data_IF_940441491784
#
_entry.id   IF_940441491784
#
_cell.length_a   1.000
_cell.length_b   1.000
_cell.length_c   1.000
_cell.angle_alpha   90.00
_cell.angle_beta   90.00
_cell.angle_gamma   90.00
#
_symmetry.space_group_name_H-M   'P 1'
#
loop_
_entity.id
_entity.type
_entity.pdbx_description
1 polymer ?
#
# COMPACT_ATOMS: atom_id res chain seq x y z
N UNK A 1 -9.27 -3.05 -16.97
CA UNK A 1 -8.11 -3.82 -16.16
C UNK A 1 -8.01 -5.33 -16.89
N UNK A 2 -6.67 -5.53 -16.78
CA UNK A 2 -6.39 -6.32 -17.13
C UNK A 2 -5.45 -7.49 -16.19
N UNK A 3 -6.02 -8.92 -15.93
CA UNK A 3 -5.51 -9.99 -14.96
C UNK A 3 -4.18 -10.40 -15.60
N UNK A 4 -3.24 -10.30 -15.00
CA UNK A 4 -2.10 -11.22 -15.23
C UNK A 4 -1.79 -12.20 -14.67
N UNK A 5 -1.79 -13.19 -14.64
CA UNK A 5 -1.09 -14.04 -13.81
C UNK A 5 0.43 -14.50 -13.72
N UNK A 6 0.94 -14.88 -12.28
CA UNK A 6 2.51 -13.92 -12.60
C UNK A 6 2.96 -15.99 -11.09
N UNK A 7 3.91 -16.25 -11.82
CA UNK A 7 4.51 -17.30 -10.94
C UNK A 7 5.35 -16.64 -10.20
N UNK A 8 5.18 -16.96 -8.64
CA UNK A 8 6.33 -17.19 -7.82
C UNK A 8 6.87 -17.73 -6.97
N UNK A 9 7.45 -17.41 -6.23
CA UNK A 9 8.60 -18.60 -5.39
C UNK A 9 7.48 -19.32 -4.13
N UNK A 10 6.11 -18.61 -4.29
CA UNK A 10 4.95 -18.94 -2.66
C UNK A 10 3.79 -19.39 -3.54
N UNK A 11 3.77 -19.96 -5.28
CA UNK A 11 3.21 -20.01 -5.67
C UNK A 11 2.15 -18.96 -6.85
N UNK A 12 1.32 -19.13 -7.57
CA UNK A 12 0.67 -18.40 -8.76
C UNK A 12 0.39 -16.86 -7.74
N UNK A 13 0.72 -15.58 -8.01
CA UNK A 13 0.21 -14.78 -7.87
C UNK A 13 -0.51 -13.89 -9.56
N UNK A 14 -1.77 -12.75 -8.95
CA UNK A 14 -2.33 -12.01 -9.77
C UNK A 14 -1.97 -10.27 -9.85
N UNK A 15 -1.56 -10.06 -11.09
CA UNK A 15 -1.77 -8.57 -11.19
C UNK A 15 -2.44 -8.21 -11.59
N UNK A 16 -3.55 -7.17 -10.73
CA UNK A 16 -4.34 -6.20 -11.90
C UNK A 16 -4.00 -4.71 -12.03
N UNK A 17 -3.60 -5.19 -13.51
CA UNK A 17 -3.75 -3.53 -13.97
C UNK A 17 -4.81 -2.88 -14.07
N UNK A 18 -4.88 -1.20 -14.00
CA UNK A 18 -5.96 -0.82 -14.72
C UNK A 18 -4.79 0.89 -15.53
N UNK A 19 -5.47 1.28 -16.28
CA UNK A 19 -4.71 1.88 -16.79
C UNK A 19 -3.17 1.67 -17.39
N UNK A 20 -2.19 2.81 -18.30
CA UNK A 20 -0.85 2.90 -18.49
C UNK A 20 -0.58 4.23 -18.53
N UNK A 21 0.59 3.93 -18.88
CA UNK A 21 0.93 5.49 -18.42
C UNK A 21 2.80 5.64 -17.99
N UNK A 22 3.40 6.66 -17.82
CA UNK A 22 4.76 6.53 -18.33
C UNK A 22 5.75 6.00 -16.83
N UNK A 23 4.51 6.14 -15.57
CA UNK A 23 5.01 5.61 -14.55
C UNK A 23 3.95 4.71 -13.77
N UNK A 24 3.98 4.34 -13.03
CA UNK A 24 3.02 3.29 -12.36
C UNK A 24 3.02 3.56 -10.56
N UNK A 25 1.85 3.11 -10.17
CA UNK A 25 1.78 2.89 -8.86
C UNK A 25 1.45 1.13 -8.50
N UNK A 26 1.89 0.98 -7.56
CA UNK A 26 2.38 -0.67 -6.94
C UNK A 26 1.22 -0.67 -6.15
N UNK A 27 0.63 -1.48 -5.59
CA UNK A 27 -0.17 -1.65 -4.12
C UNK A 27 -0.70 -2.64 -3.80
N UNK A 28 0.03 -3.22 -2.79
CA UNK A 28 -0.41 -4.39 -2.14
C UNK A 28 -1.10 -4.44 -0.97
N UNK A 29 -1.74 -5.85 -1.12
CA UNK A 29 -3.33 -5.63 -0.07
C UNK A 29 -2.49 -6.22 1.34
N UNK A 30 -3.77 -6.02 2.49
CA UNK A 30 -3.58 -6.37 3.80
C UNK A 30 -3.66 -7.66 4.17
N UNK A 31 -3.54 -8.37 5.43
CA UNK A 31 -3.27 -9.63 5.32
C UNK A 31 -4.99 -10.40 5.98
N UNK A 32 -5.77 -9.11 5.89
CA UNK A 32 -7.15 -9.67 6.09
C UNK A 32 -8.22 -9.47 4.75
N UNK A 33 -7.54 -8.76 3.84
CA UNK A 33 -8.08 -7.83 2.70
C UNK A 33 -7.91 -8.68 1.27
N UNK A 34 -8.04 -7.62 0.58
CA UNK A 34 -8.35 -8.42 -1.10
C UNK A 34 -7.81 -6.98 -1.56
N UNK A 35 -7.31 -7.19 -3.20
CA UNK A 35 -6.70 -5.93 -4.06
C UNK A 35 -7.79 -5.13 -4.01
N UNK A 36 -9.13 -5.36 -3.35
CA UNK A 36 -10.77 -4.70 -3.73
C UNK A 36 -10.75 -3.66 -2.29
N UNK A 37 -10.04 -3.66 -1.91
CA UNK A 37 -9.61 -3.21 -0.40
C UNK A 37 -10.52 -1.35 -0.72
N UNK A 38 -11.34 -1.00 0.12
CA UNK A 38 -12.14 0.25 -0.17
C UNK A 38 -10.67 1.31 -0.16
N UNK A 39 -9.59 1.85 0.57
CA UNK A 39 -8.65 2.38 0.69
C UNK A 39 -7.60 2.12 -0.33
N UNK A 40 -7.31 0.71 -0.70
CA UNK A 40 -6.50 0.56 -2.34
C UNK A 40 -7.02 1.26 -3.54
N UNK A 41 -8.63 0.98 -3.11
CA UNK A 41 -9.15 1.57 -4.64
C UNK A 41 -9.57 3.14 -4.70
N UNK A 42 -9.18 3.76 -3.12
CA UNK A 42 -8.98 5.19 -3.39
C UNK A 42 -7.90 5.56 -4.12
N UNK A 43 -6.65 4.77 -3.45
CA UNK A 43 -5.16 5.26 -3.92
C UNK A 43 -5.03 4.82 -5.82
N UNK A 44 -5.96 3.89 -6.04
CA UNK A 44 -5.87 3.80 -7.67
C UNK A 44 -6.44 4.45 -8.17
N UNK A 45 -7.51 4.94 -7.72
CA UNK A 45 -8.59 6.27 -8.94
C UNK A 45 -7.44 7.31 -8.51
N UNK A 46 -6.68 7.36 -7.41
CA UNK A 46 -5.94 8.93 -7.27
C UNK A 46 -4.79 8.53 -8.66
N UNK A 47 -4.16 7.18 -8.45
CA UNK A 47 -3.44 7.08 -9.90
C UNK A 47 -3.66 7.46 -11.17
N UNK A 48 -5.06 6.56 -11.47
CA UNK A 48 -5.06 7.02 -12.75
C UNK A 48 -5.86 8.55 -13.11
N UNK A 49 -6.22 8.96 -12.42
CA UNK A 49 -6.41 10.80 -12.39
C UNK A 49 -5.17 11.42 -12.52
N UNK A 50 -3.83 10.50 -12.73
CA UNK A 50 -2.56 11.36 -12.80
C UNK A 50 -2.09 11.09 -13.89
N UNK A 51 -2.94 9.46 -14.87
CA UNK A 51 -2.20 8.92 -16.05
C UNK A 51 -1.60 8.15 -15.36
N UNK A 52 -1.09 7.75 -14.78
CA UNK A 52 -0.32 6.28 -13.80
C UNK A 52 -0.79 5.13 -14.54
N UNK A 53 -0.27 4.02 -14.90
CA UNK A 53 -0.29 2.57 -14.46
C UNK A 53 -0.29 1.94 -13.32
N UNK A 54 -2.01 1.79 -12.88
CA UNK A 54 -2.20 1.39 -11.05
C UNK A 54 -1.90 -0.69 -11.30
N UNK A 55 -0.91 -0.90 -10.63
CA UNK A 55 -0.99 -2.31 -10.53
C UNK A 55 -1.12 -2.47 -8.88
N UNK A 56 -2.33 -3.59 -8.63
CA UNK A 56 -2.64 -4.52 -7.50
C UNK A 56 -2.19 -5.95 -7.59
N UNK A 57 -1.58 -6.16 -6.75
CA UNK A 57 -0.72 -6.68 -6.50
C UNK A 57 -1.79 -7.94 -5.67
N UNK A 58 -2.39 -8.84 -6.01
CA UNK A 58 -2.73 -10.11 -5.71
C UNK A 58 -1.60 -11.48 -4.64
N UNK A 59 -1.48 -11.51 -3.83
CA UNK A 59 -0.43 -12.58 -3.15
C UNK A 59 -0.69 -14.03 -3.55
N UNK A 60 -0.20 -14.98 -3.50
CA UNK A 60 -0.79 -16.13 -3.83
C UNK A 60 -0.96 -16.56 -2.94
N UNK A 61 -1.20 -16.35 -1.14
CA UNK A 61 -2.17 -17.47 -0.30
C UNK A 61 -3.78 -16.66 -0.60
N UNK A 62 -3.66 -15.53 -1.02
CA UNK A 62 -4.78 -15.15 -1.01
C UNK A 62 -5.51 -15.45 -2.32
N UNK A 63 -4.65 -15.62 -3.91
CA UNK A 63 -5.36 -16.53 -4.84
C UNK A 63 -5.62 -17.84 -4.80
N UNK A 64 -4.81 -18.50 -3.35
CA UNK A 64 -5.54 -19.71 -3.37
C UNK A 64 -6.51 -19.65 -2.25
N UNK A 65 -7.18 -18.54 -2.02
CA UNK A 65 -8.49 -18.17 -1.00
C UNK A 65 -8.31 -18.68 0.52
N UNK A 66 -6.44 -18.71 1.43
CA UNK A 66 -6.06 -18.86 2.15
C UNK A 66 -6.69 -17.35 2.81
N UNK A 67 -6.69 -17.45 4.38
CA UNK A 67 -7.66 -16.17 4.95
C UNK A 67 -6.20 -15.94 5.98
N UNK A 68 -4.92 -16.38 6.16
CA UNK A 68 -3.87 -15.98 6.86
C UNK A 68 -2.81 -15.93 6.12
N UNK A 69 -1.92 -14.76 6.21
CA UNK A 69 -1.15 -14.31 5.58
C UNK A 69 0.36 -15.18 5.29
N UNK A 70 0.89 -15.24 4.68
CA UNK A 70 2.41 -16.00 4.66
C UNK A 70 3.00 -15.00 5.39
N UNK A 71 4.55 -15.93 6.08
CA UNK A 71 5.79 -15.29 6.62
C UNK A 71 6.16 -14.18 5.41
N UNK A 72 6.43 -12.96 6.40
CA UNK A 72 7.38 -11.59 5.66
C UNK A 72 8.09 -12.46 4.63
N UNK A 73 8.71 -13.01 4.65
CA UNK A 73 10.13 -13.07 3.33
C UNK A 73 9.32 -13.65 2.68
N UNK A 74 8.29 -14.57 2.65
CA UNK A 74 7.66 -15.19 1.46
C UNK A 74 7.10 -14.05 0.95
N UNK A 75 6.09 -13.35 1.73
CA UNK A 75 5.46 -11.91 1.30
C UNK A 75 6.42 -11.11 -0.08
N UNK A 76 7.21 -11.05 0.29
CA UNK A 76 8.40 -10.07 -0.26
C UNK A 76 8.85 -10.61 -1.40
N UNK A 77 9.31 -12.25 -1.33
CA UNK A 77 9.66 -13.00 -2.38
C UNK A 77 8.62 -12.99 -3.54
N UNK A 78 7.16 -12.91 -3.14
CA UNK A 78 6.39 -13.33 -4.15
C UNK A 78 6.19 -11.97 -4.73
N UNK A 79 5.96 -10.89 -4.13
CA UNK A 79 6.11 -9.30 -3.95
C UNK A 79 7.40 -8.79 -5.56
N UNK A 80 8.56 -8.92 -5.24
CA UNK A 80 9.36 -9.06 -6.13
C UNK A 80 9.19 -9.91 -6.99
N UNK A 81 8.57 -11.15 -7.34
CA UNK A 81 8.86 -11.68 -8.44
C UNK A 81 7.98 -11.06 -9.24
N UNK A 82 6.23 -10.47 -8.52
CA UNK A 82 5.84 -10.12 -9.30
C UNK A 82 6.03 -8.33 -10.42
N UNK A 83 6.84 -8.18 -9.76
CA UNK A 83 7.43 -6.54 -9.84
C UNK A 83 8.62 -6.75 -11.00
N UNK A 84 9.00 -8.23 -10.80
CA UNK A 84 10.13 -8.37 -11.78
C UNK A 84 9.57 -9.00 -13.41
N UNK A 85 8.51 -8.65 -13.03
CA UNK A 85 6.98 -9.51 -14.45
C UNK A 85 6.97 -8.34 -15.19
N UNK A 86 6.89 -7.04 -14.75
CA UNK A 86 6.80 -5.78 -15.34
C UNK A 86 7.59 -5.05 -16.10
N UNK A 87 7.40 -4.61 -17.33
CA UNK A 87 8.33 -3.59 -17.69
C UNK A 87 8.74 -2.08 -16.53
N UNK A 88 10.33 -1.89 -16.97
CA UNK A 88 10.90 -0.96 -15.65
C UNK A 88 10.17 0.22 -15.86
N UNK A 89 9.93 1.41 -15.09
CA UNK A 89 8.95 2.51 -15.03
C UNK A 89 9.58 3.05 -14.02
N UNK A 90 9.41 4.61 -13.59
CA UNK A 90 9.22 4.80 -12.17
C UNK A 90 8.08 4.97 -11.52
N UNK A 91 8.40 4.33 -10.59
CA UNK A 91 7.23 3.43 -9.91
C UNK A 91 7.40 4.30 -8.35
N UNK A 92 6.10 4.43 -7.67
CA UNK A 92 5.60 4.44 -6.20
C UNK A 92 5.16 2.77 -5.75
N UNK A 93 5.94 2.23 -4.51
CA UNK A 93 5.43 1.14 -4.51
C UNK A 93 4.45 1.55 -3.35
N UNK A 94 3.78 0.56 -2.59
CA UNK A 94 2.81 1.15 -1.74
C UNK A 94 1.75 -0.37 -1.60
N UNK A 95 0.76 0.56 -0.84
CA UNK A 95 -0.55 -0.58 0.22
C UNK A 95 -0.67 -0.46 1.44
N UNK A 96 -1.65 -1.54 1.71
CA UNK A 96 -2.34 -1.47 2.84
C UNK A 96 -1.64 -2.66 4.04
N UNK A 97 -1.47 -1.86 5.27
CA UNK A 97 -1.43 -2.79 6.14
C UNK A 97 0.03 -3.82 5.92
N UNK A 98 -0.20 -4.97 5.82
CA UNK A 98 0.45 -6.09 5.42
C UNK A 98 1.33 -5.37 3.79
N UNK A 99 0.85 -5.24 3.16
CA UNK A 99 1.71 -4.57 1.82
C UNK A 99 2.23 -3.34 2.06
N UNK A 100 1.90 -2.55 2.96
CA UNK A 100 2.43 -1.36 3.22
C UNK A 100 3.99 -1.44 3.75
N UNK A 101 4.26 -2.82 4.43
CA UNK A 101 5.56 -3.34 5.42
C UNK A 101 6.02 -4.21 4.06
N UNK A 102 5.33 -4.88 3.13
CA UNK A 102 6.15 -5.60 1.85
C UNK A 102 6.65 -4.13 1.31
N UNK A 103 5.88 -3.15 0.96
CA UNK A 103 6.54 -1.97 -0.49
C UNK A 103 7.89 -1.07 0.69
N UNK A 104 7.97 -1.18 2.01
CA UNK A 104 9.09 -0.03 2.58
C UNK A 104 10.31 -1.57 2.83
N UNK A 105 9.95 -3.19 2.83
CA UNK A 105 11.01 -3.60 3.35
C UNK A 105 12.01 -3.90 1.95
N UNK A 106 10.69 -3.67 0.78
CA UNK A 106 11.54 -4.06 -0.65
C UNK A 106 12.20 -2.99 -1.61
N UNK A 107 11.56 -1.55 -1.18
CA UNK A 107 11.84 -0.48 -2.22
C UNK A 107 13.20 -0.09 -2.37
N UNK A 108 14.36 -0.53 -1.48
CA UNK A 108 15.76 -0.79 -1.61
C UNK A 108 16.02 -1.83 -2.93
N UNK A 109 15.30 -2.87 -3.22
CA UNK A 109 15.54 -3.95 -4.13
C UNK A 109 15.03 -3.53 -5.46
N UNK A 110 14.03 -2.51 -5.63
CA UNK A 110 13.52 -2.23 -6.85
C UNK A 110 13.88 -1.01 -7.59
N UNK A 111 14.35 -1.06 -8.74
CA UNK A 111 14.89 -0.10 -9.55
C UNK A 111 13.71 0.40 -9.72
N UNK A 112 13.79 2.28 -9.72
CA UNK A 112 12.97 3.09 -10.29
C UNK A 112 12.10 3.29 -9.31
N UNK A 113 12.54 2.52 -8.09
CA UNK A 113 11.38 3.79 -7.10
C UNK A 113 11.25 4.98 -6.55
N UNK A 114 10.35 5.91 -6.52
CA UNK A 114 10.91 7.17 -6.21
C UNK A 114 10.08 7.35 -4.96
N UNK A 115 9.13 6.60 -4.28
CA UNK A 115 8.29 7.09 -3.07
C UNK A 115 7.80 5.60 -3.18
N UNK A 116 7.32 5.22 -1.23
CA UNK A 116 6.25 4.72 -0.75
C UNK A 116 5.23 4.95 -0.16
N UNK A 117 3.83 4.62 -0.60
CA UNK A 117 3.12 4.78 0.16
C UNK A 117 2.51 3.56 0.97
N UNK A 118 2.40 3.98 2.49
CA UNK A 118 1.62 3.29 3.22
C UNK A 118 0.15 3.91 3.60
N UNK A 119 -0.97 2.53 3.32
CA UNK A 119 -1.94 2.82 3.88
C UNK A 119 -2.47 2.39 5.01
N UNK A 120 -2.57 2.20 6.45
CA UNK A 120 -2.49 1.96 7.77
C UNK A 120 -1.49 1.37 7.85
N UNK A 121 -0.29 1.60 7.99
CA UNK A 121 1.14 1.27 8.63
C UNK A 121 0.85 0.45 10.12
N UNK A 122 1.10 -0.72 10.07
CA UNK A 122 1.16 -1.69 11.50
C UNK A 122 2.00 -1.00 12.26
N UNK A 123 2.24 0.04 13.11
CA UNK A 123 3.30 0.65 13.59
C UNK A 123 3.57 -0.53 14.63
N UNK A 124 2.85 -0.46 15.74
CA UNK A 124 2.79 -1.52 16.59
C UNK A 124 1.54 -2.52 16.62
N UNK A 125 2.17 -3.67 16.48
CA UNK A 125 1.79 -5.47 17.12
C UNK A 125 1.11 -5.10 18.10
N UNK A 126 0.21 -5.81 18.14
CA UNK A 126 -0.17 -6.16 19.50
C UNK A 126 0.11 -7.01 20.14
N UNK A 127 0.38 -7.30 21.94
CA UNK A 127 0.96 -8.13 22.84
C UNK A 127 2.29 -7.16 23.11
N UNK A 128 2.67 -6.09 23.21
CA UNK A 128 3.72 -6.16 23.33
C UNK A 128 5.39 -6.31 22.71
N UNK A 129 4.86 -6.28 21.59
CA UNK A 129 5.65 -6.70 20.61
C UNK A 129 6.80 -5.03 20.15
N UNK A 130 7.80 -5.58 19.48
CA UNK A 130 8.24 -4.22 19.15
C UNK A 130 8.38 -3.37 18.67
N UNK A 131 8.23 -2.40 18.09
CA UNK A 131 7.87 -1.31 16.65
C UNK A 131 8.24 -1.61 15.01
N UNK A 132 7.02 -1.32 14.37
CA UNK A 132 7.95 -1.94 13.08
C UNK A 132 8.35 -0.48 12.37
N UNK A 133 8.68 0.56 13.33
CA UNK A 133 9.31 2.00 12.67
C UNK A 133 10.54 1.68 12.03
N UNK A 134 11.29 0.20 12.58
CA UNK A 134 12.43 0.23 11.44
C UNK A 134 12.39 -0.38 10.54
N UNK A 135 10.99 -0.68 10.21
CA UNK A 135 10.65 -1.43 8.50
C UNK A 135 10.10 -0.25 7.86
N UNK A 136 9.73 0.84 8.39
CA UNK A 136 8.89 2.16 7.43
C UNK A 136 10.25 2.99 6.96
N UNK A 137 11.36 2.96 8.03
CA UNK A 137 12.83 3.90 7.78
C UNK A 137 13.52 3.05 7.12
N UNK A 138 13.31 1.91 6.23
CA UNK A 138 14.30 1.17 5.19
C UNK A 138 14.40 1.68 4.42
N UNK A 139 13.45 2.40 3.41
CA UNK A 139 13.23 2.90 2.58
C UNK A 139 14.27 4.45 2.12
N UNK A 140 15.14 4.59 1.03
CA UNK A 140 15.84 5.72 0.83
C UNK A 140 15.24 6.81 0.16
N UNK A 141 13.72 6.81 -0.21
CA UNK A 141 12.98 7.51 -0.78
C UNK A 141 11.74 7.93 0.01
N UNK A 142 11.13 8.74 -0.52
CA UNK A 142 10.18 9.79 0.86
C UNK A 142 9.12 8.71 0.28
N UNK A 143 8.50 8.76 1.88
CA UNK A 143 7.70 7.99 2.47
C UNK A 143 5.81 8.78 2.66
N UNK A 144 5.00 8.15 2.31
CA UNK A 144 3.57 8.91 2.66
C UNK A 144 2.75 7.60 3.31
N UNK A 145 2.73 7.70 5.08
CA UNK A 145 1.76 7.29 5.76
C UNK A 145 0.26 8.10 5.74
N UNK A 146 -0.55 7.24 5.40
CA UNK A 146 -1.97 8.00 5.76
C UNK A 146 -2.60 7.07 6.47
N UNK A 147 -3.27 7.38 7.93
CA UNK A 147 -3.12 6.53 9.07
C UNK A 147 -4.84 6.97 9.89
N UNK A 148 -5.30 5.97 10.33
CA UNK A 148 -6.59 6.41 10.82
C UNK A 148 -6.20 6.94 12.02
N UNK A 149 -6.70 7.73 12.89
CA UNK A 149 -6.64 8.40 13.84
C UNK A 149 -6.64 7.04 15.06
N UNK A 150 -7.77 6.31 15.61
CA UNK A 150 -8.09 5.49 16.29
C UNK A 150 -7.45 4.11 15.83
N UNK A 151 -6.23 4.27 14.65
CA UNK A 151 -5.92 2.75 14.57
C UNK A 151 -5.36 2.34 15.92
N UNK A 152 -5.87 1.11 16.28
CA UNK A 152 -5.33 0.25 17.00
C UNK A 152 -3.91 -0.33 17.18
N UNK A 153 -2.81 -0.63 16.04
CA UNK A 153 -1.45 -0.09 15.65
C UNK A 153 -0.59 0.89 16.00
N UNK A 154 -1.26 2.30 16.23
CA UNK A 154 -0.57 3.39 16.30
C UNK A 154 -0.46 4.13 14.82
N UNK A 155 -0.08 5.29 15.88
CA UNK A 155 0.59 6.60 14.42
C UNK A 155 1.57 6.91 14.45
N UNK A 156 2.59 6.59 13.13
CA UNK A 156 3.69 6.94 13.33
C UNK A 156 3.98 8.47 13.34
N UNK A 157 5.37 9.17 13.96
CA UNK A 157 5.77 10.30 13.98
C UNK A 157 5.99 11.19 12.27
N UNK A 158 5.61 11.92 12.26
CA UNK A 158 6.00 12.84 10.78
C UNK A 158 7.87 13.33 11.20
N UNK A 159 8.35 13.00 10.07
CA UNK A 159 9.86 13.05 10.38
C UNK A 159 10.88 13.34 8.90
N UNK A 160 11.89 13.74 8.72
CA UNK A 160 12.18 14.05 7.28
C UNK A 160 12.54 12.54 6.41
N UNK A 161 11.73 13.15 5.29
CA UNK A 161 11.58 11.43 4.51
C UNK A 161 10.29 10.83 4.85
N UNK A 162 9.25 11.24 5.77
CA UNK A 162 8.06 10.84 6.45
C UNK A 162 7.40 11.24 6.36
N UNK A 163 6.44 11.89 5.91
CA UNK A 163 4.61 12.62 5.80
C UNK A 163 3.74 11.41 6.48
N UNK A 164 3.25 12.06 7.58
CA UNK A 164 2.08 11.18 7.92
C UNK A 164 0.85 12.27 7.93
N UNK A 165 -0.12 12.35 7.20
CA UNK A 165 -1.73 11.82 6.92
C UNK A 165 -2.96 11.55 7.96
N UNK A 166 -3.41 11.93 9.14
CA UNK A 166 -4.41 11.09 10.05
C UNK A 166 -5.07 11.43 9.66
N UNK A 167 -6.13 10.49 9.38
CA UNK A 167 -7.77 10.78 8.79
C UNK A 167 -8.41 10.76 10.47
N UNK A 168 -8.87 11.45 10.58
CA UNK A 168 -9.92 11.41 11.37
C UNK A 168 -11.26 10.59 11.97
N UNK A 169 -11.07 9.79 12.90
CA UNK A 169 -12.58 9.35 13.46
C UNK A 169 -11.96 7.83 13.09
N UNK A 170 -10.85 7.97 11.85
CA UNK A 170 -11.11 6.34 10.82
C UNK A 170 -9.93 5.15 12.23
N UNK A 171 -10.61 4.25 11.49
CA UNK A 171 -9.78 2.80 12.09
C UNK A 171 -8.98 2.02 10.97
N UNK A 172 -8.19 1.53 11.78
CA UNK A 172 -7.46 0.42 10.93
C UNK A 172 -7.57 0.03 9.34
N UNK A 173 -9.16 -0.22 8.78
CA UNK A 173 -9.78 -0.11 8.14
C UNK A 173 -10.36 0.89 7.57
N UNK A 174 -9.88 2.35 7.74
CA UNK A 174 -10.47 3.36 8.06
C UNK A 174 -11.96 3.37 7.92
N UNK A 175 -12.91 2.66 8.85
CA UNK A 175 -14.19 2.86 9.48
C UNK A 175 -14.34 4.12 9.84
N UNK A 176 -15.27 4.70 9.98
CA UNK A 176 -15.87 5.63 10.57
C UNK A 176 -16.82 5.70 11.55
N UNK A 177 -17.46 5.83 12.61
CA UNK A 177 -18.68 5.35 13.47
C UNK A 177 -19.37 6.69 13.12
N UNK A 178 -20.66 5.90 13.34
CA UNK A 178 -22.02 7.02 12.48
C UNK A 178 -21.68 8.36 13.39
N UNK A 179 -21.33 8.53 15.11
CA UNK A 179 -21.42 9.53 15.75
C UNK A 179 -20.42 10.72 15.24
N UNK A 180 -19.14 9.95 14.72
CA UNK A 180 -18.47 10.89 14.02
C UNK A 180 -18.66 12.09 12.98
N UNK A 181 -19.69 12.13 12.77
CA UNK A 181 -20.25 13.03 11.36
C UNK A 181 -20.19 13.05 10.38
N UNK A 182 -19.14 11.33 10.00
CA UNK A 182 -18.71 11.71 8.59
C UNK A 182 -18.48 9.92 8.10
N UNK A 183 -19.16 9.90 6.67
CA UNK A 183 -19.24 9.16 5.75
C UNK A 183 -18.07 8.33 5.35
N UNK A 184 -18.15 6.22 4.81
CA UNK A 184 -17.32 6.04 4.56
C UNK A 184 -16.69 6.58 2.65
N UNK A 185 -18.00 7.53 2.46
CA UNK A 185 -17.03 8.33 1.21
C UNK A 185 -16.45 9.24 1.11
N UNK A 186 -16.95 10.24 2.15
CA UNK A 186 -15.81 11.21 2.44
C UNK A 186 -14.46 11.21 2.91
N UNK A 187 -14.26 9.72 3.82
CA UNK A 187 -13.00 9.11 4.09
C UNK A 187 -11.68 8.67 2.78
N UNK A 188 -13.13 7.67 1.59
CA UNK A 188 -12.67 7.93 0.46
C UNK A 188 -11.62 8.66 -0.28
N UNK A 189 -12.90 9.61 -0.35
CA UNK A 189 -12.64 11.44 -0.98
C UNK A 189 -11.00 11.62 -0.68
N UNK A 190 -11.01 11.84 1.03
CA UNK A 190 -9.57 12.50 1.47
C UNK A 190 -8.77 11.26 1.23
N UNK A 191 -9.06 9.86 1.04
CA UNK A 191 -7.66 9.20 0.97
C UNK A 191 -7.19 9.57 -0.33
N UNK A 192 -7.79 9.74 -1.12
CA UNK A 192 -7.76 10.15 -2.80
C UNK A 192 -7.33 11.09 -3.15
N UNK A 193 -7.42 11.97 -2.59
CA UNK A 193 -6.88 13.64 -2.45
C UNK A 193 -5.94 13.75 -1.49
N UNK A 194 -5.17 13.17 -1.17
CA UNK A 194 -3.88 13.39 0.07
C UNK A 194 -3.20 12.04 -1.02
N UNK A 195 -3.27 10.79 -1.31
CA UNK A 195 -2.75 9.84 -2.09
C UNK A 195 -2.61 10.38 -3.46
N UNK A 196 -3.40 11.45 -4.51
CA UNK A 196 -3.31 12.10 -5.24
C UNK A 196 -2.12 13.14 -5.15
N UNK A 197 -2.23 14.01 -4.34
CA UNK A 197 -1.61 15.17 -4.26
C UNK A 197 0.13 14.65 -4.07
N UNK A 198 0.74 13.99 -3.04
CA UNK A 198 1.32 13.24 -2.87
C UNK A 198 2.46 12.23 -4.34
N UNK A 199 1.26 11.68 -4.73
CA UNK A 199 1.91 10.91 -6.21
C UNK A 199 2.49 11.78 -6.97
N UNK A 200 1.55 13.37 -7.27
CA UNK A 200 1.97 14.22 -8.30
C UNK A 200 3.38 15.06 -7.71
N UNK A 201 3.60 15.21 -6.42
CA UNK A 201 4.70 15.61 -5.91
C UNK A 201 5.90 14.86 -6.28
N UNK A 202 5.77 13.48 -6.06
CA UNK A 202 6.74 12.29 -5.94
C UNK A 202 6.88 11.85 -7.20
N UNK A 203 6.62 11.59 -8.16
CA UNK A 203 6.74 11.24 -9.89
C UNK A 203 6.45 12.37 -10.56
N UNK A 204 6.51 13.56 -10.34
CA UNK A 204 7.02 14.74 -11.46
C UNK A 204 8.08 15.43 -10.87
#
# INVERSE_FOLDING_TARGET
>A
MLLTPVATPSGPARLHVDGAGPARLVLGHGAGGGVDAPDLLAARDAGLALGLEVVRVEQPWRVRGRRVAEAPSRLDAAWLACLAALPELPCVLGGRSAGARVACRTARSVPGVRGVLCLAFPLVPPGGRASREAELDLPDVPRLVVQGERDVFGVPVARPAVAVHVVAGADHAFAVRRRDGRTCEEVADELRAVAGDWLRQTLT
#
